data_IF_614701031779
#
_entry.id   IF_614701031779
#
_cell.length_a   1.000
_cell.length_b   1.000
_cell.length_c   1.000
_cell.angle_alpha   90.00
_cell.angle_beta   90.00
_cell.angle_gamma   90.00
#
_symmetry.space_group_name_H-M   'P 1'
#
loop_
_entity.id
_entity.type
_entity.pdbx_description
1 polymer ?
#
# COMPACT_ATOMS: atom_id res chain seq x y z
N UNK A 1 23.34 -18.54 19.25
CA UNK A 1 22.37 -18.96 19.00
C UNK A 1 21.09 -18.38 19.75
N UNK A 2 19.90 -17.71 18.39
CA UNK A 2 18.73 -18.07 18.55
C UNK A 2 17.87 -18.23 19.27
N UNK A 3 16.80 -16.76 20.00
CA UNK A 3 16.07 -16.51 18.74
C UNK A 3 14.96 -15.28 18.36
N UNK A 4 14.68 -14.44 17.72
CA UNK A 4 13.95 -13.46 17.42
C UNK A 4 12.88 -13.41 18.53
N UNK A 5 12.29 -12.63 19.05
CA UNK A 5 11.03 -12.69 19.66
C UNK A 5 10.12 -13.07 18.98
N UNK A 6 9.06 -13.92 18.85
CA UNK A 6 8.00 -13.78 18.78
C UNK A 6 6.47 -13.31 20.05
N UNK A 7 6.97 -13.24 21.18
CA UNK A 7 6.55 -13.22 22.45
C UNK A 7 5.95 -11.69 22.78
N UNK A 8 6.48 -10.90 22.14
CA UNK A 8 5.65 -9.41 22.23
C UNK A 8 4.62 -9.16 22.14
N UNK A 9 3.80 -10.10 21.59
CA UNK A 9 2.07 -9.84 21.57
C UNK A 9 1.50 -11.03 22.48
N UNK A 10 2.17 -12.07 23.12
CA UNK A 10 1.73 -13.04 23.96
C UNK A 10 1.56 -12.11 24.99
N UNK A 11 2.45 -11.65 25.61
CA UNK A 11 2.48 -11.29 26.87
C UNK A 11 1.44 -10.12 27.24
N UNK A 12 1.26 -9.08 26.16
CA UNK A 12 -0.03 -8.58 26.24
C UNK A 12 -1.50 -9.48 26.67
N UNK A 13 -0.93 -10.54 25.63
CA UNK A 13 -2.85 -10.76 25.51
C UNK A 13 -2.88 -11.91 26.42
N UNK A 14 -1.89 -12.15 27.47
CA UNK A 14 -2.34 -12.88 28.70
C UNK A 14 -1.91 -12.06 29.99
N UNK A 15 -1.82 -10.69 29.49
CA UNK A 15 -1.70 -9.92 30.81
C UNK A 15 -3.12 -9.63 30.71
N UNK A 16 -4.21 -9.67 29.76
CA UNK A 16 -5.43 -8.81 29.89
C UNK A 16 -6.28 -9.90 29.16
N UNK A 17 -5.76 -11.53 29.57
CA UNK A 17 -6.63 -12.71 29.35
C UNK A 17 -7.26 -12.48 28.27
N UNK A 18 -6.90 -12.41 27.10
CA UNK A 18 -7.12 -12.44 25.66
C UNK A 18 -6.39 -13.31 24.96
N UNK A 19 -7.27 -14.06 24.24
CA UNK A 19 -6.84 -15.32 23.17
C UNK A 19 -7.39 -14.67 21.72
N UNK A 20 -6.66 -15.01 20.74
CA UNK A 20 -6.87 -14.93 19.42
C UNK A 20 -7.03 -16.16 18.65
N UNK A 21 -8.13 -16.21 18.40
CA UNK A 21 -8.44 -17.97 17.37
C UNK A 21 -8.40 -17.05 15.62
N UNK A 22 -6.92 -17.69 15.49
CA UNK A 22 -6.97 -17.27 14.32
C UNK A 22 -7.68 -18.21 13.06
N UNK A 23 -8.49 -19.33 13.72
CA UNK A 23 -9.25 -20.13 12.51
C UNK A 23 -10.48 -19.24 12.35
N UNK A 24 -10.60 -18.94 13.58
CA UNK A 24 -12.31 -18.24 13.73
C UNK A 24 -12.16 -16.66 13.37
N UNK A 25 -11.11 -16.31 13.66
CA UNK A 25 -10.47 -14.33 13.11
C UNK A 25 -11.48 -14.11 14.47
N UNK A 26 -11.56 -14.53 15.46
CA UNK A 26 -11.72 -13.68 17.25
C UNK A 26 -10.62 -13.25 17.68
N UNK A 27 -10.72 -12.31 18.64
CA UNK A 27 -10.38 -12.01 19.84
C UNK A 27 -10.81 -12.09 20.88
N UNK A 28 -10.53 -13.21 21.68
CA UNK A 28 -11.67 -13.41 22.56
C UNK A 28 -10.85 -12.61 24.71
N UNK A 29 -11.79 -11.73 25.01
CA UNK A 29 -10.90 -11.63 26.41
C UNK A 29 -11.69 -11.91 27.80
N UNK A 30 -11.75 -13.02 28.03
CA UNK A 30 -11.80 -13.95 29.40
C UNK A 30 -11.95 -13.09 30.40
N UNK A 31 -12.55 -12.23 31.39
CA UNK A 31 -12.15 -11.54 32.58
C UNK A 31 -12.89 -12.63 33.59
N UNK A 32 -12.22 -13.16 34.33
CA UNK A 32 -13.08 -13.94 36.15
C UNK A 32 -14.06 -13.30 36.38
N UNK A 33 -14.37 -11.94 36.26
CA UNK A 33 -14.82 -10.99 37.06
C UNK A 33 -16.10 -10.36 36.28
N UNK A 34 -16.17 -10.34 34.36
CA UNK A 34 -16.49 -9.21 33.52
C UNK A 34 -17.62 -10.66 32.51
N UNK A 35 -18.29 -10.12 31.86
CA UNK A 35 -19.02 -11.17 30.58
C UNK A 35 -17.62 -11.15 29.65
N UNK A 36 -17.42 -12.46 29.21
CA UNK A 36 -16.51 -12.94 27.78
C UNK A 36 -16.66 -11.82 27.10
N UNK A 37 -15.86 -11.29 26.58
CA UNK A 37 -16.14 -10.21 25.12
C UNK A 37 -15.36 -10.47 24.16
N UNK A 38 -16.44 -10.75 23.05
CA UNK A 38 -15.40 -11.44 21.88
C UNK A 38 -15.52 -10.22 20.90
N UNK A 39 -14.23 -10.01 19.98
CA UNK A 39 -14.41 -8.95 19.45
C UNK A 39 -14.45 -10.28 18.19
N UNK A 40 -15.32 -9.84 16.75
CA UNK A 40 -15.72 -11.04 15.82
C UNK A 40 -14.91 -10.01 14.91
N UNK A 41 -14.02 -10.72 13.98
CA UNK A 41 -13.95 -9.79 12.85
C UNK A 41 -15.11 -9.06 11.76
N UNK A 42 -14.58 -7.82 11.66
CA UNK A 42 -15.02 -7.27 10.77
C UNK A 42 -16.16 -8.06 9.71
N UNK A 43 -15.92 -8.48 9.07
CA UNK A 43 -16.42 -9.71 8.46
C UNK A 43 -17.89 -10.00 8.80
N UNK A 44 -17.72 -10.68 10.11
CA UNK A 44 -19.11 -11.61 10.84
C UNK A 44 -19.91 -10.03 11.72
N UNK A 45 -19.70 -9.23 12.06
CA UNK A 45 -20.45 -8.28 12.46
C UNK A 45 -20.83 -7.35 11.39
N UNK A 46 -20.84 -7.76 10.44
CA UNK A 46 -21.07 -7.27 8.59
C UNK A 46 -22.73 -8.41 8.53
N UNK A 47 -21.72 -9.87 8.84
CA UNK A 47 -22.99 -10.93 8.68
C UNK A 47 -24.03 -10.69 9.35
N UNK A 48 -23.83 -10.64 10.70
CA UNK A 48 -24.92 -10.69 12.12
C UNK A 48 -25.85 -9.18 11.44
N UNK A 49 -24.85 -8.27 10.62
CA UNK A 49 -25.80 -7.07 10.68
C UNK A 49 -26.96 -7.16 9.43
N UNK A 50 -26.50 -7.95 8.27
CA UNK A 50 -26.64 -8.25 7.51
C UNK A 50 -27.91 -9.09 7.37
N UNK A 51 -27.97 -10.37 8.82
CA UNK A 51 -29.03 -11.03 9.39
C UNK A 51 -30.13 -10.34 9.81
N UNK A 52 -29.80 -8.90 9.98
CA UNK A 52 -31.31 -8.30 10.69
C UNK A 52 -31.78 -7.09 9.90
N UNK A 53 -31.01 -6.80 8.69
CA UNK A 53 -31.53 -5.98 7.22
C UNK A 53 -32.07 -6.17 6.74
N UNK A 54 -33.57 -5.86 6.69
CA UNK A 54 -34.81 -6.36 6.41
C UNK A 54 -35.26 -6.06 4.89
N UNK A 55 -33.96 -5.31 3.83
CA UNK A 55 -34.00 -4.95 2.59
C UNK A 55 -32.82 -6.05 2.48
N UNK A 56 -31.91 -6.41 3.22
CA UNK A 56 -31.26 -7.15 2.58
C UNK A 56 -31.53 -8.79 3.02
N UNK A 57 -32.40 -8.75 3.82
CA UNK A 57 -33.41 -10.24 3.69
C UNK A 57 -34.50 -10.64 2.34
N UNK A 58 -34.54 -9.20 2.18
CA UNK A 58 -35.47 -9.49 0.66
C UNK A 58 -35.05 -9.64 -0.39
N UNK A 59 -33.51 -8.82 -0.61
CA UNK A 59 -32.71 -9.21 -1.54
C UNK A 59 -32.26 -11.02 -1.27
N UNK A 60 -31.63 -11.63 -0.68
CA UNK A 60 -31.41 -12.89 0.04
C UNK A 60 -32.22 -13.70 -0.71
N UNK A 61 -33.73 -13.75 -0.45
CA UNK A 61 -34.76 -14.38 -0.82
C UNK A 61 -35.05 -14.25 -2.57
N UNK A 62 -35.13 -13.32 -2.88
CA UNK A 62 -35.15 -12.77 -4.63
C UNK A 62 -33.69 -13.61 -5.22
N UNK A 63 -32.86 -13.58 -4.32
CA UNK A 63 -31.55 -14.58 -4.87
C UNK A 63 -31.88 -15.80 -4.80
N UNK A 64 -32.37 -16.12 -3.62
CA UNK A 64 -32.61 -17.99 -3.70
C UNK A 64 -34.09 -18.10 -4.93
N UNK A 65 -35.06 -17.21 -4.81
CA UNK A 65 -35.99 -17.67 -5.40
C UNK A 65 -35.54 -17.61 -7.45
N UNK A 66 -34.47 -17.07 -7.60
CA UNK A 66 -34.04 -16.63 -8.94
C UNK A 66 -34.37 -15.51 -9.71
N UNK A 67 -35.08 -14.77 -8.70
CA UNK A 67 -36.09 -13.07 -9.53
C UNK A 67 -34.57 -12.09 -9.94
N UNK A 68 -33.85 -12.74 -8.97
CA UNK A 68 -32.16 -11.33 -9.06
C UNK A 68 -30.98 -12.56 -9.28
N UNK A 69 -30.32 -11.41 -10.09
CA UNK A 69 -28.96 -12.18 -10.64
C UNK A 69 -27.44 -11.26 -10.59
N UNK A 70 -28.01 -9.94 -10.09
CA UNK A 70 -27.11 -9.52 -9.94
C UNK A 70 -25.90 -9.50 -8.42
N UNK A 71 -26.76 -10.83 -7.84
CA UNK A 71 -26.18 -10.97 -6.19
C UNK A 71 -26.48 -12.40 -6.01
N UNK A 72 -25.11 -13.08 -5.06
CA UNK A 72 -25.64 -14.23 -4.99
C UNK A 72 -25.22 -14.24 -3.04
N UNK A 73 -25.34 -15.37 -2.70
CA UNK A 73 -25.21 -15.92 -1.73
C UNK A 73 -24.05 -16.85 -1.20
N UNK A 74 -23.28 -16.37 -0.74
CA UNK A 74 -21.99 -17.23 0.14
C UNK A 74 -22.70 -18.69 0.77
N UNK A 75 -22.02 -19.72 0.85
CA UNK A 75 -21.88 -21.23 1.54
C UNK A 75 -22.58 -20.22 2.95
N UNK A 76 -21.75 -19.00 3.79
CA UNK A 76 -21.58 -19.08 4.46
C UNK A 76 -23.00 -18.02 5.60
N UNK A 77 -23.72 -17.86 4.02
CA UNK A 77 -25.23 -16.90 4.07
C UNK A 77 -24.91 -15.44 4.27
N UNK A 78 -23.77 -14.86 3.56
CA UNK A 78 -23.57 -13.40 2.96
C UNK A 78 -23.66 -13.23 2.04
N UNK A 79 -24.73 -12.03 1.75
CA UNK A 79 -24.88 -11.55 0.50
C UNK A 79 -23.83 -10.87 -0.39
N UNK A 80 -23.56 -10.96 -1.34
CA UNK A 80 -22.64 -11.00 -2.42
C UNK A 80 -23.17 -10.01 -3.28
N UNK A 81 -22.24 -8.88 -3.85
CA UNK A 81 -22.54 -9.00 -5.58
C UNK A 81 -20.87 -8.94 -6.34
N UNK A 82 -21.29 -9.20 -6.73
CA UNK A 82 -20.01 -10.48 -7.87
C UNK A 82 -19.07 -11.24 -6.30
N UNK A 83 -17.96 -10.39 -6.05
CA UNK A 83 -17.11 -11.45 -5.63
C UNK A 83 -17.09 -10.17 -4.08
N UNK A 84 -17.85 -9.52 -3.65
CA UNK A 84 -17.68 -8.28 -2.85
C UNK A 84 -18.68 -8.56 -2.16
N UNK A 85 -18.24 -8.15 -0.88
CA UNK A 85 -19.42 -8.41 0.44
C UNK A 85 -20.19 -7.61 0.58
N UNK A 86 -21.73 -7.14 0.59
CA UNK A 86 -22.68 -6.62 0.64
C UNK A 86 -22.46 -5.62 2.07
N UNK A 87 -21.89 -4.28 2.10
CA UNK A 87 -22.28 -3.66 3.12
C UNK A 87 -23.77 -3.54 4.05
N UNK A 88 -24.28 -3.89 5.22
CA UNK A 88 -25.89 -2.95 4.99
C UNK A 88 -25.62 -1.92 5.37
N UNK A 89 -26.90 -0.90 5.49
CA UNK A 89 -26.56 0.74 6.00
C UNK A 89 -26.72 0.87 7.36
N UNK A 90 -25.40 0.59 7.93
CA UNK A 90 -25.26 0.53 9.12
C UNK A 90 -23.82 1.53 9.06
N UNK A 91 -24.22 2.60 10.25
CA UNK A 91 -23.81 3.98 9.79
C UNK A 91 -22.14 3.78 10.66
N UNK A 92 -22.27 2.48 11.82
CA UNK A 92 -21.40 1.96 12.64
C UNK A 92 -20.22 1.38 12.04
N UNK A 93 -20.38 0.28 11.35
CA UNK A 93 -20.04 -0.56 10.23
C UNK A 93 -19.03 0.66 8.88
N UNK A 94 -19.76 0.96 8.52
CA UNK A 94 -19.28 1.87 7.12
C UNK A 94 -18.11 2.69 7.96
N UNK A 95 -18.41 3.22 9.07
CA UNK A 95 -17.42 4.31 9.50
C UNK A 95 -16.29 3.63 9.87
N UNK A 96 -16.04 2.23 10.70
CA UNK A 96 -15.10 1.40 11.10
C UNK A 96 -14.33 0.74 9.57
N UNK A 97 -14.92 0.57 8.76
CA UNK A 97 -14.21 -0.08 7.13
C UNK A 97 -13.74 1.49 6.81
N UNK A 98 -14.22 2.82 6.42
CA UNK A 98 -13.29 3.86 6.35
C UNK A 98 -12.87 4.16 7.48
N UNK A 99 -12.75 4.55 8.16
CA UNK A 99 -11.62 4.61 8.94
C UNK A 99 -10.13 3.39 9.06
N UNK A 100 -10.31 2.41 9.41
CA UNK A 100 -9.37 1.65 8.87
C UNK A 100 -8.91 2.36 8.08
N UNK A 101 -9.50 1.72 6.69
CA UNK A 101 -9.10 2.16 5.33
C UNK A 101 -8.55 3.63 4.71
N UNK A 102 -8.63 5.21 5.45
CA UNK A 102 -7.92 6.27 5.67
C UNK A 102 -7.30 6.15 6.73
N UNK A 103 -7.13 5.87 7.95
CA UNK A 103 -6.71 6.53 9.38
C UNK A 103 -5.46 5.32 9.14
N UNK A 104 -5.54 4.36 9.50
CA UNK A 104 -4.80 3.31 10.00
C UNK A 104 -3.04 3.39 9.02
N UNK A 105 -2.59 3.01 10.07
CA UNK A 105 -1.10 2.85 9.49
C UNK A 105 -0.82 2.51 8.31
N UNK A 106 -1.38 1.23 8.24
CA UNK A 106 -1.02 0.60 6.64
C UNK A 106 -1.73 1.48 5.47
N UNK A 107 -2.81 2.16 5.67
CA UNK A 107 -3.45 3.20 5.04
C UNK A 107 -2.77 4.67 4.31
N UNK A 108 -2.67 4.97 5.31
CA UNK A 108 -1.85 6.10 5.38
C UNK A 108 -2.27 8.02 5.29
N UNK A 109 -3.70 7.48 5.26
CA UNK A 109 -4.53 8.72 4.70
C UNK A 109 -4.38 9.10 3.02
N UNK A 110 -5.06 7.89 2.26
CA UNK A 110 -5.03 7.41 0.78
C UNK A 110 -6.19 8.67 0.52
N UNK A 111 -6.42 9.18 -1.01
CA UNK A 111 -7.11 10.04 -1.46
C UNK A 111 -8.33 8.67 -1.86
N UNK A 112 -9.56 9.81 -2.12
CA UNK A 112 -10.78 8.96 -2.59
C UNK A 112 -10.83 8.02 -3.89
N UNK A 113 -9.97 8.22 -4.59
CA UNK A 113 -9.61 6.83 -5.93
C UNK A 113 -9.37 6.25 -5.19
N UNK A 114 -7.59 6.31 -4.93
CA UNK A 114 -7.28 5.13 -3.98
C UNK A 114 -8.20 4.00 -3.29
N UNK A 115 -8.50 4.92 -2.05
CA UNK A 115 -9.35 4.26 -1.29
C UNK A 115 -10.69 3.47 -1.11
N UNK A 116 -10.97 4.06 -2.71
CA UNK A 116 -12.27 3.23 -3.73
C UNK A 116 -11.75 2.31 -3.73
N UNK A 117 -10.51 2.59 -5.17
CA UNK A 117 -9.91 0.69 -5.90
C UNK A 117 -9.39 0.07 -4.37
N UNK A 118 -9.00 0.25 -3.12
CA UNK A 118 -8.80 -0.69 -2.07
C UNK A 118 -10.26 -1.26 -1.96
N UNK A 119 -11.20 -0.73 -1.14
CA UNK A 119 -12.00 -0.81 -0.46
C UNK A 119 -13.51 -1.88 -1.51
N UNK A 120 -13.10 -1.42 -2.90
CA UNK A 120 -14.13 -1.96 -3.79
C UNK A 120 -13.87 -3.62 -3.75
N UNK A 121 -12.71 -3.94 -4.15
CA UNK A 121 -12.34 -5.45 -4.33
C UNK A 121 -12.40 -6.34 -2.88
N UNK A 122 -13.19 -5.97 -1.95
CA UNK A 122 -13.84 -6.57 -0.51
C UNK A 122 -15.03 -6.15 -0.67
N UNK A 123 -15.78 -5.10 -0.54
CA UNK A 123 -17.00 -4.47 -0.03
C UNK A 123 -17.68 -4.16 -1.40
N UNK A 124 -19.18 -4.03 -0.82
CA UNK A 124 -19.79 -3.09 -2.10
C UNK A 124 -20.84 -2.98 -1.21
N UNK A 125 -21.67 -1.33 -1.69
CA UNK A 125 -22.72 -0.61 -0.72
C UNK A 125 -22.91 0.45 -1.27
N UNK A 126 -24.69 0.75 -1.83
CA UNK A 126 -25.17 1.89 -2.03
C UNK A 126 -24.21 3.00 -2.30
N UNK A 127 -24.05 3.82 -2.98
CA UNK A 127 -23.36 4.85 -2.85
C UNK A 127 -21.76 5.10 -2.38
N UNK A 128 -21.14 3.72 -2.26
CA UNK A 128 -19.67 3.74 -1.47
C UNK A 128 -18.95 4.78 -1.88
N UNK A 129 -19.34 5.06 -3.39
CA UNK A 129 -18.00 5.99 -3.84
C UNK A 129 -18.26 7.49 -3.23
N UNK A 130 -19.13 7.84 -3.40
CA UNK A 130 -19.80 9.43 -2.98
C UNK A 130 -19.41 9.18 -1.45
N UNK A 131 -19.91 8.34 -0.92
CA UNK A 131 -19.28 8.68 0.84
C UNK A 131 -18.33 8.11 0.95
N UNK A 132 -17.56 7.48 0.40
CA UNK A 132 -15.57 7.70 0.60
C UNK A 132 -15.32 9.26 0.21
N UNK A 133 -15.80 9.54 -1.34
CA UNK A 133 -15.52 11.25 -1.31
C UNK A 133 -15.97 11.59 -0.38
N UNK A 134 -16.57 12.21 0.29
CA UNK A 134 -17.17 12.57 1.38
C UNK A 134 -16.70 12.58 2.63
N UNK A 135 -15.96 11.11 3.15
CA UNK A 135 -14.79 11.02 4.10
C UNK A 135 -13.75 11.25 4.23
N UNK A 136 -13.23 11.42 2.89
CA UNK A 136 -11.41 11.56 2.87
C UNK A 136 -12.38 13.33 2.83
N UNK A 137 -13.04 13.80 2.21
CA UNK A 137 -13.25 15.72 2.12
C UNK A 137 -13.09 16.32 3.42
N UNK A 138 -13.91 15.33 4.62
CA UNK A 138 -13.96 15.88 5.79
C UNK A 138 -12.64 15.58 6.69
N UNK A 139 -12.07 14.84 6.42
CA UNK A 139 -10.73 14.20 7.01
C UNK A 139 -9.63 16.19 7.44
N UNK A 140 -9.51 16.44 8.75
CA UNK A 140 -8.82 17.74 9.02
C UNK A 140 -7.36 17.20 8.35
N UNK A 141 -6.63 16.58 8.13
CA UNK A 141 -5.32 15.74 8.33
C UNK A 141 -5.20 15.77 6.67
N UNK A 142 -6.12 15.44 5.83
CA UNK A 142 -5.95 15.65 4.43
C UNK A 142 -6.10 16.92 3.88
N UNK A 143 -7.47 17.57 4.52
CA UNK A 143 -7.25 18.99 4.09
C UNK A 143 -5.91 20.19 4.62
N UNK A 144 -5.05 19.58 5.55
CA UNK A 144 -3.65 20.15 5.68
C UNK A 144 -2.51 19.99 4.92
N UNK A 145 -2.73 18.54 4.96
CA UNK A 145 -1.80 18.18 3.81
C UNK A 145 -2.02 17.92 2.33
N UNK A 146 -2.96 17.80 1.76
CA UNK A 146 -3.01 17.25 0.11
C UNK A 146 -3.33 19.15 -0.27
N UNK A 147 -2.32 19.91 -1.04
CA UNK A 147 -3.12 21.23 -1.39
C UNK A 147 -3.71 20.78 -2.64
N UNK A 148 -4.86 21.69 -3.08
CA UNK A 148 -5.33 21.44 -4.69
C UNK A 148 -4.48 21.68 -5.49
N UNK A 149 -4.43 20.93 -6.49
CA UNK A 149 -3.80 21.09 -7.80
C UNK A 149 -3.96 21.85 -8.89
N UNK A 150 -3.83 22.93 -9.33
CA UNK A 150 -4.04 23.07 -10.60
C UNK A 150 -3.31 22.10 -12.03
N UNK A 151 -4.06 22.15 -13.11
CA UNK A 151 -3.52 21.35 -14.22
C UNK A 151 -1.80 21.48 -14.56
N UNK A 152 -1.49 20.25 -14.62
CA UNK A 152 -0.17 20.18 -15.05
C UNK A 152 0.46 21.07 -16.17
N UNK A 153 1.73 21.56 -15.92
CA UNK A 153 2.14 22.42 -17.26
C UNK A 153 2.71 21.35 -17.82
N UNK A 154 2.39 21.34 -19.39
CA UNK A 154 3.14 20.75 -20.52
C UNK A 154 3.08 19.06 -20.47
N UNK A 155 3.10 18.88 -21.44
CA UNK A 155 3.37 17.45 -22.67
C UNK A 155 4.58 16.86 -21.62
N UNK A 156 4.79 15.53 -21.26
CA UNK A 156 5.87 14.92 -20.53
C UNK A 156 6.27 14.15 -21.86
N UNK A 157 7.42 14.13 -22.28
CA UNK A 157 7.94 13.02 -23.33
C UNK A 157 8.04 11.72 -22.33
N UNK A 158 7.23 10.93 -22.63
CA UNK A 158 8.02 9.27 -21.63
C UNK A 158 9.11 8.76 -22.36
N UNK A 159 9.76 8.82 -21.34
CA UNK A 159 10.83 7.86 -21.48
C UNK A 159 10.38 6.75 -22.19
N UNK A 160 11.05 5.91 -22.63
CA UNK A 160 10.63 4.39 -22.97
C UNK A 160 10.41 2.97 -21.90
N UNK A 161 8.94 2.82 -22.25
CA UNK A 161 8.74 1.97 -20.81
C UNK A 161 9.22 0.23 -20.88
N UNK A 162 10.30 0.17 -19.80
CA UNK A 162 10.69 -1.16 -19.85
C UNK A 162 10.15 -2.31 -20.22
N UNK A 163 11.34 -3.04 -20.10
CA UNK A 163 10.97 -4.61 -20.62
C UNK A 163 10.04 -5.39 -19.32
N UNK A 164 11.34 -5.38 -18.49
CA UNK A 164 10.91 -6.03 -17.02
C UNK A 164 11.47 -5.27 -15.77
N UNK A 165 10.64 -6.02 -14.83
CA UNK A 165 10.88 -5.25 -13.34
C UNK A 165 12.03 -5.30 -13.26
N UNK A 166 12.27 -4.13 -12.35
CA UNK A 166 13.37 -3.34 -11.68
C UNK A 166 15.00 -3.55 -12.75
N UNK A 167 14.67 -3.42 -13.58
CA UNK A 167 15.81 -3.01 -15.26
C UNK A 167 15.81 -1.85 -15.00
N UNK A 168 15.31 -0.79 -14.93
CA UNK A 168 15.28 0.69 -15.18
C UNK A 168 14.45 1.65 -13.84
N UNK A 169 15.29 1.78 -12.93
CA UNK A 169 14.91 2.63 -11.41
C UNK A 169 15.47 4.47 -11.57
N UNK A 170 14.33 4.69 -11.20
CA UNK A 170 14.71 6.20 -10.91
C UNK A 170 15.40 6.25 -9.68
N UNK A 171 15.96 6.87 -9.11
CA UNK A 171 16.28 7.35 -7.80
C UNK A 171 16.61 9.10 -7.04
N UNK A 172 15.95 9.44 -6.33
CA UNK A 172 16.02 11.07 -5.72
C UNK A 172 16.23 10.60 -4.36
N UNK A 173 16.83 11.55 -4.13
CA UNK A 173 16.79 12.33 -2.28
C UNK A 173 15.70 13.42 -1.63
N UNK A 174 15.08 12.97 -1.18
CA UNK A 174 14.84 14.09 0.07
C UNK A 174 15.60 14.31 1.36
N UNK A 175 16.13 15.34 0.76
CA UNK A 175 16.93 16.05 2.32
C UNK A 175 16.37 16.82 3.18
N UNK A 176 16.86 17.33 4.45
CA UNK A 176 16.45 18.41 5.08
C UNK A 176 14.91 18.25 5.65
N UNK A 177 14.99 17.04 6.27
CA UNK A 177 13.48 16.21 6.85
C UNK A 177 14.05 16.91 8.52
N UNK A 178 13.53 16.79 9.64
CA UNK A 178 13.32 16.76 11.14
C UNK A 178 14.46 15.99 11.29
N UNK A 179 15.74 16.10 12.08
CA UNK A 179 16.39 15.16 12.26
C UNK A 179 15.94 14.29 13.35
N UNK A 180 15.85 12.79 13.38
CA UNK A 180 15.27 11.96 14.26
C UNK A 180 16.44 11.32 15.49
N UNK A 181 16.03 10.99 15.98
CA UNK A 181 16.50 10.51 17.09
C UNK A 181 17.81 9.30 16.78
N UNK A 182 17.36 8.45 15.72
CA UNK A 182 18.32 7.75 14.63
C UNK A 182 18.91 8.54 13.99
N UNK A 183 18.98 9.62 13.74
CA UNK A 183 19.95 10.54 13.54
C UNK A 183 19.94 10.92 11.83
N UNK A 184 18.36 10.23 11.00
CA UNK A 184 18.34 10.34 9.73
C UNK A 184 17.77 11.86 9.71
N UNK A 185 18.33 12.07 8.38
CA UNK A 185 17.72 13.58 8.08
C UNK A 185 17.60 13.83 6.52
N UNK A 186 17.34 12.83 6.01
CA UNK A 186 16.40 12.53 4.43
C UNK A 186 16.01 11.07 4.23
N UNK A 187 15.74 11.02 2.89
CA UNK A 187 14.95 9.56 2.76
C UNK A 187 15.58 9.45 0.91
N UNK A 188 16.19 8.30 1.08
CA UNK A 188 16.83 7.73 -0.59
C UNK A 188 15.53 7.29 -1.01
N UNK A 189 15.40 7.90 -1.77
CA UNK A 189 13.72 7.26 -2.83
C UNK A 189 14.22 6.85 -3.81
N UNK A 190 13.90 5.06 -4.31
CA UNK A 190 13.89 4.27 -5.30
C UNK A 190 12.77 3.97 -5.78
N UNK A 191 12.84 3.92 -6.95
CA UNK A 191 11.51 3.48 -7.85
C UNK A 191 11.74 2.80 -9.07
N UNK A 192 11.36 1.52 -8.96
CA UNK A 192 11.25 0.89 -10.70
C UNK A 192 9.98 1.38 -11.23
N UNK A 193 10.43 1.97 -12.54
CA UNK A 193 9.81 2.50 -13.44
C UNK A 193 8.70 1.54 -14.22
N UNK A 194 8.40 0.31 -14.04
CA UNK A 194 8.09 -0.35 -14.96
C UNK A 194 6.61 -0.63 -13.63
N UNK A 195 6.44 -1.38 -12.22
CA UNK A 195 5.96 -1.62 -11.76
C UNK A 195 5.50 -0.50 -10.79
N UNK A 196 6.07 0.87 -10.92
CA UNK A 196 5.97 1.55 -9.74
C UNK A 196 6.32 1.36 -8.22
N UNK A 197 6.78 0.15 -8.07
CA UNK A 197 7.31 -0.19 -6.46
C UNK A 197 8.34 0.76 -6.62
N UNK A 198 8.22 1.57 -5.14
CA UNK A 198 9.57 2.07 -4.03
C UNK A 198 9.81 1.73 -3.61
N UNK A 199 10.78 2.19 -2.86
CA UNK A 199 11.56 1.70 -1.63
C UNK A 199 11.86 3.51 -0.97
N UNK A 200 11.49 3.23 0.74
CA UNK A 200 11.93 4.85 1.25
C UNK A 200 12.82 4.22 2.16
N UNK A 201 14.22 4.45 1.95
CA UNK A 201 15.42 4.55 2.72
C UNK A 201 16.17 5.60 3.60
N UNK A 202 16.25 5.01 4.86
CA UNK A 202 16.36 6.36 5.92
C UNK A 202 17.91 6.51 5.53
N UNK A 203 18.31 7.66 5.41
CA UNK A 203 19.24 8.05 4.95
C UNK A 203 19.83 9.46 6.00
N UNK A 204 21.23 9.78 6.06
CA UNK A 204 21.74 11.13 6.59
C UNK A 204 23.06 11.57 5.41
N UNK A 205 21.99 13.04 5.21
CA UNK A 205 23.09 13.84 4.33
C UNK A 205 24.95 13.82 4.45
N UNK A 206 25.14 12.88 5.34
CA UNK A 206 26.42 12.89 5.40
C UNK A 206 27.08 11.33 5.28
N UNK A 207 26.01 10.99 5.05
CA UNK A 207 26.65 9.25 4.47
C UNK A 207 27.79 9.46 3.54
N UNK A 208 28.78 8.86 3.67
CA UNK A 208 29.76 7.98 2.87
C UNK A 208 29.30 7.52 1.79
N UNK A 209 29.92 7.61 0.08
CA UNK A 209 29.50 7.24 -0.83
C UNK A 209 29.65 5.63 -0.25
N UNK A 210 30.66 5.03 -0.18
CA UNK A 210 30.63 3.36 0.67
C UNK A 210 29.48 2.98 1.36
N UNK A 211 29.24 3.67 2.44
CA UNK A 211 27.99 3.55 3.28
C UNK A 211 26.86 3.56 2.55
N UNK A 212 26.39 4.53 1.45
CA UNK A 212 25.16 4.53 0.52
C UNK A 212 25.26 3.21 -0.40
N UNK A 213 26.72 3.07 -1.16
CA UNK A 213 26.76 1.80 -1.81
C UNK A 213 26.16 0.46 -1.41
N UNK A 214 26.87 0.40 -0.20
CA UNK A 214 26.31 -1.02 0.58
C UNK A 214 24.88 -1.26 0.86
N UNK A 215 24.34 0.00 1.50
CA UNK A 215 22.89 0.54 1.53
C UNK A 215 22.15 -0.14 0.39
N UNK A 216 22.66 0.04 -1.03
CA UNK A 216 22.10 0.28 -2.24
C UNK A 216 22.01 -1.53 -2.27
N UNK A 217 23.09 -1.97 -2.16
CA UNK A 217 23.35 -3.10 -1.93
C UNK A 217 22.88 -4.54 -1.68
N UNK A 218 22.56 -3.71 -0.03
CA UNK A 218 21.92 -4.51 1.01
C UNK A 218 20.10 -4.28 0.71
N UNK A 219 19.96 -3.42 0.15
CA UNK A 219 18.16 -3.32 -0.05
C UNK A 219 17.63 -3.83 -1.27
N UNK A 220 18.63 -3.22 -2.24
CA UNK A 220 18.00 -3.48 -3.47
C UNK A 220 18.47 -4.45 -4.25
N UNK A 221 19.67 -4.78 -4.54
CA UNK A 221 20.66 -5.37 -5.55
C UNK A 221 20.01 -6.76 -5.02
N UNK A 222 20.45 -6.84 -3.71
CA UNK A 222 20.11 -8.34 -2.54
C UNK A 222 18.34 -8.72 -2.88
N UNK A 223 17.69 -7.86 -3.23
CA UNK A 223 16.00 -8.49 -3.53
C UNK A 223 15.60 -8.06 -4.63
N UNK A 224 16.41 -7.61 -5.99
CA UNK A 224 15.88 -7.69 -7.17
C UNK A 224 17.06 -7.79 -8.19
N UNK A 225 18.07 -7.69 -7.89
CA UNK A 225 19.49 -7.83 -8.98
C UNK A 225 19.87 -6.63 -9.18
N UNK A 226 20.38 -6.28 -9.99
CA UNK A 226 21.12 -5.33 -10.71
C UNK A 226 20.32 -5.02 -11.59
N UNK A 227 20.24 -3.57 -11.67
CA UNK A 227 19.62 -2.74 -12.52
C UNK A 227 20.15 -2.77 -13.77
N UNK A 228 19.78 -2.87 -14.83
CA UNK A 228 20.30 -2.16 -16.39
C UNK A 228 20.58 -0.74 -16.56
N UNK A 229 19.46 -0.16 -16.20
CA UNK A 229 19.82 1.30 -15.96
C UNK A 229 19.61 2.39 -14.87
N UNK A 230 20.12 3.17 -14.60
CA UNK A 230 19.13 3.80 -13.11
C UNK A 230 19.17 5.86 -13.82
N UNK A 231 17.84 6.42 -13.28
CA UNK A 231 17.80 7.48 -13.88
C UNK A 231 17.24 8.09 -12.47
N UNK A 232 18.90 9.22 -12.21
CA UNK A 232 18.82 10.24 -11.39
C UNK A 232 18.98 11.67 -11.61
N UNK A 233 18.64 12.86 -10.48
CA UNK A 233 19.02 14.17 -10.78
C UNK A 233 20.38 14.14 -11.02
N UNK A 234 20.79 15.54 -10.64
CA UNK A 234 22.68 15.31 -10.81
C UNK A 234 23.24 16.01 -9.02
N UNK A 235 22.49 15.14 -8.56
CA UNK A 235 23.27 15.22 -6.68
C UNK A 235 24.45 14.75 -6.82
N UNK A 236 25.43 14.99 -6.31
CA UNK A 236 26.36 15.13 -6.48
C UNK A 236 27.44 13.58 -5.68
N UNK A 237 26.08 13.14 -5.27
CA UNK A 237 26.46 11.50 -4.90
C UNK A 237 26.37 11.09 -6.11
N UNK A 238 25.54 11.27 -6.71
CA UNK A 238 24.98 10.08 -8.39
C UNK A 238 26.24 10.15 -8.76
N UNK A 239 26.10 11.92 -9.14
CA UNK A 239 27.19 12.09 -10.34
C UNK A 239 28.81 11.49 -9.93
N UNK A 240 29.19 11.21 -8.50
CA UNK A 240 30.81 11.12 -7.57
C UNK A 240 31.88 10.05 -9.11
N UNK A 241 32.74 10.11 -9.00
CA UNK A 241 33.65 8.81 -9.65
C UNK A 241 33.55 7.45 -9.23
N UNK A 242 33.21 7.53 -7.64
CA UNK A 242 33.15 5.93 -7.34
C UNK A 242 31.66 6.11 -7.56
N UNK A 243 30.49 6.59 -7.20
CA UNK A 243 29.21 5.67 -7.66
C UNK A 243 29.23 5.99 -9.65
N UNK A 244 29.58 6.60 -10.37
CA UNK A 244 29.76 6.13 -11.67
C UNK A 244 31.01 4.27 -12.17
N UNK A 245 32.05 4.74 -11.35
CA UNK A 245 32.81 3.39 -11.48
C UNK A 245 31.87 2.16 -10.68
N UNK A 246 31.36 2.46 -9.54
CA UNK A 246 30.59 1.38 -9.33
C UNK A 246 29.33 1.12 -10.11
N UNK A 247 28.70 1.35 -10.80
CA UNK A 247 27.63 1.46 -11.62
C UNK A 247 28.49 0.69 -13.31
N UNK A 248 29.40 1.37 -13.45
CA UNK A 248 30.53 0.71 -14.43
C UNK A 248 30.66 -1.07 -14.41
N UNK A 249 31.14 -1.29 -13.15
CA UNK A 249 31.38 -2.26 -13.04
C UNK A 249 29.91 -3.41 -12.77
N UNK A 250 28.97 -2.51 -11.76
CA UNK A 250 28.00 -3.56 -12.44
C UNK A 250 27.28 -3.77 -13.95
N UNK A 251 27.90 -3.46 -14.83
CA UNK A 251 27.14 -2.83 -16.32
C UNK A 251 26.05 -2.01 -16.32
N UNK A 252 25.45 -1.39 -15.33
CA UNK A 252 24.45 -0.46 -15.05
C UNK A 252 24.67 1.07 -15.46
N UNK A 253 23.85 1.20 -16.32
CA UNK A 253 23.69 2.70 -17.26
C UNK A 253 23.32 3.59 -16.32
N UNK A 254 23.93 4.86 -16.10
CA UNK A 254 23.30 6.53 -15.40
C UNK A 254 23.34 7.01 -16.91
N UNK A 255 21.68 7.52 -16.08
CA UNK A 255 21.07 8.40 -16.77
C UNK A 255 20.81 9.83 -16.07
N UNK A 256 21.88 10.63 -16.14
CA UNK A 256 20.90 12.15 -15.18
C UNK A 256 20.35 12.99 -15.85
N UNK A 257 18.80 13.33 -15.11
CA UNK A 257 18.03 14.48 -15.45
C UNK A 257 18.96 15.86 -15.95
N UNK A 258 18.35 16.50 -16.50
CA UNK A 258 19.11 18.11 -16.92
C UNK A 258 17.52 19.12 -16.03
N UNK A 259 18.69 19.75 -15.74
CA UNK A 259 17.89 20.76 -14.63
C UNK A 259 16.84 21.69 -15.72
N UNK A 260 17.00 21.86 -17.03
CA UNK A 260 16.10 22.31 -18.50
C UNK A 260 14.65 21.45 -18.34
N UNK A 261 14.77 20.19 -18.27
CA UNK A 261 13.97 18.85 -18.68
C UNK A 261 13.36 17.93 -17.59
N UNK A 262 12.32 18.71 -16.78
CA UNK A 262 11.99 18.01 -15.37
C UNK A 262 11.14 17.10 -16.18
N UNK A 263 10.27 16.86 -17.16
CA UNK A 263 9.28 16.53 -17.92
C UNK A 263 9.89 14.93 -17.90
N UNK A 264 11.21 14.65 -18.21
CA UNK A 264 12.30 13.12 -17.94
C UNK A 264 11.56 12.05 -16.77
N UNK A 265 11.52 13.24 -15.66
CA UNK A 265 10.99 12.06 -14.47
C UNK A 265 9.82 12.44 -13.92
N UNK A 266 8.89 12.43 -14.18
CA UNK A 266 7.26 13.31 -13.55
C UNK A 266 7.03 11.71 -12.75
N UNK A 267 7.54 11.15 -12.81
CA UNK A 267 7.16 9.59 -12.18
C UNK A 267 7.79 9.59 -10.65
N UNK A 268 9.34 10.51 -10.32
CA UNK A 268 10.04 10.44 -9.06
C UNK A 268 9.46 11.24 -8.54
N UNK A 269 9.15 12.94 -9.59
CA UNK A 269 8.47 13.73 -8.51
C UNK A 269 6.80 13.61 -8.21
N UNK A 270 5.74 12.53 -8.73
CA UNK A 270 4.51 12.05 -8.23
C UNK A 270 5.02 11.12 -7.14
N UNK A 271 6.18 10.05 -7.05
CA UNK A 271 6.17 9.43 -6.13
C UNK A 271 6.86 10.17 -4.69
N UNK A 272 7.71 10.88 -4.90
CA UNK A 272 8.30 11.71 -4.10
C UNK A 272 7.09 12.87 -3.41
N UNK A 273 6.09 13.27 -4.32
CA UNK A 273 5.09 14.11 -3.50
C UNK A 273 3.77 13.18 -2.42
N UNK A 274 4.52 12.43 -2.98
CA UNK A 274 3.32 10.77 -2.44
C UNK A 274 3.91 10.61 -0.79
N UNK A 275 5.17 10.62 -0.98
CA UNK A 275 5.89 10.39 -0.22
C UNK A 275 5.28 11.26 1.49
N UNK A 276 6.13 13.03 0.53
CA UNK A 276 5.94 13.66 1.58
C UNK A 276 4.71 13.75 1.97
N UNK A 277 3.33 13.76 1.80
CA UNK A 277 2.05 13.97 1.45
C UNK A 277 2.21 13.28 2.89
N UNK A 278 2.54 12.02 2.54
CA UNK A 278 2.49 10.64 3.76
C UNK A 278 3.79 11.03 5.57
N UNK A 279 4.53 11.55 4.52
CA UNK A 279 5.61 12.24 6.11
C UNK A 279 4.81 13.35 6.74
N UNK A 280 4.28 13.91 6.14
CA UNK A 280 2.87 15.18 7.14
C UNK A 280 2.07 14.62 7.37
N UNK A 281 1.35 13.66 6.73
CA UNK A 281 -0.08 13.01 7.43
C UNK A 281 0.43 12.58 8.80
N UNK A 282 1.74 11.69 8.32
CA UNK A 282 2.09 10.94 9.67
C UNK A 282 2.69 11.91 11.01
N UNK A 283 3.43 12.91 10.46
CA UNK A 283 4.02 14.16 11.60
C UNK A 283 2.74 14.97 12.15
N UNK A 284 1.52 14.90 11.68
CA UNK A 284 -0.15 14.94 12.77
C UNK A 284 -0.41 14.15 12.95
N UNK A 285 -0.45 13.19 12.59
CA UNK A 285 -1.28 12.22 13.35
C UNK A 285 -0.31 10.87 14.43
N UNK A 286 0.93 10.72 14.43
CA UNK A 286 1.48 9.63 14.87
C UNK A 286 2.78 11.26 15.59
N UNK A 287 3.09 11.02 16.80
CA UNK A 287 4.02 11.86 17.44
C UNK A 287 5.33 10.95 17.72
N UNK A 288 5.74 9.67 16.73
CA UNK A 288 6.96 9.30 16.57
C UNK A 288 7.74 9.84 15.78
N UNK A 289 9.34 9.39 15.51
CA UNK A 289 9.84 9.79 14.23
C UNK A 289 9.47 9.04 13.30
N UNK A 290 9.93 10.16 12.47
CA UNK A 290 9.40 9.59 10.85
C UNK A 290 9.77 8.78 9.87
N UNK A 291 11.33 8.16 10.37
CA UNK A 291 12.58 7.34 10.23
C UNK A 291 11.69 5.58 10.56
N UNK A 292 11.00 5.46 11.64
CA UNK A 292 10.47 4.59 11.96
C UNK A 292 9.21 3.97 11.58
N UNK A 293 8.14 5.12 11.00
CA UNK A 293 7.67 4.76 9.65
C UNK A 293 7.18 4.65 8.51
N UNK A 294 8.96 5.17 8.07
CA UNK A 294 8.64 4.49 6.70
C UNK A 294 8.66 3.50 6.15
N UNK A 295 9.06 2.20 6.77
CA UNK A 295 8.75 0.84 6.68
C UNK A 295 6.60 0.96 6.10
N UNK A 296 6.21 1.47 6.86
CA UNK A 296 4.96 1.42 6.73
C UNK A 296 4.19 2.01 5.59
N UNK A 297 5.10 3.57 5.73
CA UNK A 297 4.70 4.36 4.78
C UNK A 297 5.14 3.55 3.12
N UNK A 298 5.95 3.30 2.88
CA UNK A 298 6.57 2.04 1.88
C UNK A 298 5.34 0.77 1.77
N UNK A 299 4.82 0.66 2.18
CA UNK A 299 4.11 -0.96 2.36
C UNK A 299 2.53 0.11 1.97
N UNK A 300 2.28 1.14 2.61
CA UNK A 300 0.72 1.73 2.12
C UNK A 300 1.19 2.32 0.37
N UNK A 301 2.26 3.12 0.53
CA UNK A 301 2.31 3.04 -0.95
C UNK A 301 2.19 1.87 -2.29
N UNK A 302 3.32 1.26 -1.76
CA UNK A 302 3.10 -0.28 -2.89
C UNK A 302 2.06 -0.51 -2.73
N UNK A 303 1.28 -0.43 -2.06
CA UNK A 303 -0.14 -1.45 -1.86
C UNK A 303 -1.26 -0.38 -2.27
N UNK A 304 -0.98 0.91 -2.57
CA UNK A 304 -1.96 1.64 -2.95
C UNK A 304 -2.26 1.57 -4.35
N UNK A 305 -3.10 1.61 -4.69
CA UNK A 305 -3.73 1.99 -6.54
C UNK A 305 -3.01 3.20 -7.39
N UNK A 306 -2.39 2.99 -8.39
CA UNK A 306 -2.35 3.68 -9.18
C UNK A 306 -2.31 3.80 -10.27
N UNK A 307 -3.27 5.32 -10.63
CA UNK A 307 -3.85 5.50 -12.09
C UNK A 307 -3.45 4.96 -12.89
N UNK A 308 -1.87 5.11 -13.41
CA UNK A 308 -1.20 4.51 -14.24
C UNK A 308 -0.19 3.33 -14.38
N UNK A 309 -0.63 2.90 -13.96
CA UNK A 309 -0.48 1.05 -14.20
C UNK A 309 -1.51 0.76 -13.73
N UNK A 310 -3.13 0.94 -13.32
CA UNK A 310 -4.55 0.46 -13.09
C UNK A 310 -4.68 -0.69 -12.15
N UNK A 311 -3.32 -0.83 -11.16
CA UNK A 311 -3.47 -2.33 -9.90
C UNK A 311 -2.52 -1.22 -8.89
N UNK A 312 -2.05 -1.61 -7.84
CA UNK A 312 -1.04 -1.13 -6.67
C UNK A 312 0.39 -1.87 -7.43
N UNK A 313 1.44 -0.91 -6.85
CA UNK A 313 2.88 -1.59 -7.14
C UNK A 313 2.98 -2.90 -6.90
N UNK A 314 2.65 -3.19 -5.57
CA UNK A 314 2.87 -4.80 -4.85
C UNK A 314 2.07 -5.46 -6.13
N UNK A 315 1.09 -5.47 -6.53
CA UNK A 315 0.23 -6.69 -7.74
C UNK A 315 1.23 -6.46 -8.85
N UNK A 316 1.24 -5.31 -9.17
CA UNK A 316 2.31 -5.39 -10.55
C UNK A 316 3.75 -6.03 -10.78
N UNK A 317 4.72 -6.45 -9.24
CA UNK A 317 5.34 -6.75 -8.85
C UNK A 317 5.09 -8.09 -8.25
N UNK A 318 4.90 -8.35 -7.55
CA UNK A 318 4.19 -9.72 -7.52
C UNK A 318 3.42 -10.55 -7.95
N UNK A 319 2.63 -10.20 -9.17
CA UNK A 319 1.15 -10.71 -9.51
C UNK A 319 0.01 -11.21 -8.47
N UNK A 320 -0.20 -10.56 -7.38
CA UNK A 320 -0.76 -10.83 -6.21
C UNK A 320 -1.40 -9.82 -5.20
N UNK A 321 -2.27 -9.76 -4.87
CA UNK A 321 -2.42 -8.83 -3.95
C UNK A 321 -1.73 -8.59 -2.17
N UNK A 322 -1.49 -7.72 -1.70
CA UNK A 322 -0.75 -7.51 -0.63
C UNK A 322 -1.72 -7.88 0.32
N UNK A 323 -1.52 -9.04 1.36
CA UNK A 323 -2.57 -9.06 2.65
C UNK A 323 -2.25 -7.96 3.71
N UNK A 324 -3.45 -7.58 4.15
CA UNK A 324 -3.63 -6.17 4.72
C UNK A 324 -4.70 -6.59 5.85
N UNK A 325 -4.42 -5.84 6.74
CA UNK A 325 -5.46 -6.06 8.22
C UNK A 325 -7.14 -5.88 7.93
N UNK A 326 -7.55 -4.89 6.51
CA UNK A 326 -8.53 -4.66 5.90
C UNK A 326 -9.39 -6.16 5.21
N UNK A 327 -8.59 -6.90 5.21
CA UNK A 327 -9.02 -8.20 4.56
C UNK A 327 -8.24 -9.63 4.89
N UNK A 328 -8.57 -9.93 5.79
CA UNK A 328 -7.84 -11.41 5.72
C UNK A 328 -8.55 -12.90 5.07
N UNK A 329 -7.77 -12.96 4.05
CA UNK A 329 -8.07 -14.33 3.13
C UNK A 329 -7.66 -15.23 3.81
N UNK A 330 -8.23 -16.02 3.53
CA UNK A 330 -7.55 -17.66 3.70
C UNK A 330 -6.68 -18.17 4.06
N UNK A 331 -5.88 -18.73 4.88
CA UNK A 331 -4.24 -19.07 4.28
C UNK A 331 -4.42 -20.85 3.60
N UNK A 332 -4.29 -21.04 2.37
CA UNK A 332 -4.43 -21.88 1.68
C UNK A 332 -3.60 -22.07 0.57
N UNK A 333 -3.38 -23.30 -0.24
CA UNK A 333 -2.73 -23.58 -1.82
C UNK A 333 -3.87 -23.39 -2.62
N UNK A 334 -3.60 -21.97 -2.87
CA UNK A 334 -3.81 -21.64 -4.23
C UNK A 334 -3.28 -22.68 -4.97
N UNK A 335 -3.87 -23.55 -6.05
CA UNK A 335 -3.25 -24.44 -7.09
C UNK A 335 -2.36 -23.82 -8.10
N UNK A 336 -1.09 -23.25 -7.96
CA UNK A 336 -0.37 -22.33 -8.17
C UNK A 336 -0.22 -23.42 -9.72
N UNK A 337 -0.88 -23.07 -10.90
CA UNK A 337 -0.14 -23.69 -12.02
C UNK A 337 0.74 -22.50 -12.56
N UNK A 338 1.41 -23.10 -13.50
CA UNK A 338 2.77 -22.24 -13.43
C UNK A 338 2.73 -21.25 -14.82
N UNK A 339 1.32 -21.84 -15.96
CA UNK A 339 1.05 -21.71 -17.31
C UNK A 339 0.35 -20.37 -16.83
N UNK A 340 -0.47 -20.51 -15.64
CA UNK A 340 -1.57 -19.11 -15.12
C UNK A 340 -0.99 -17.66 -14.66
N UNK A 341 -0.01 -17.96 -13.63
CA UNK A 341 0.72 -16.67 -13.22
C UNK A 341 1.65 -16.09 -14.33
N UNK A 342 2.35 -16.90 -15.18
CA UNK A 342 3.27 -16.76 -16.68
C UNK A 342 2.16 -15.52 -17.46
N UNK A 343 0.77 -16.29 -17.70
CA UNK A 343 0.08 -15.36 -18.42
C UNK A 343 -0.36 -14.17 -17.92
N UNK A 344 -0.86 -14.65 -16.42
CA UNK A 344 -1.12 -13.24 -15.94
C UNK A 344 -0.38 -12.57 -15.31
N UNK A 345 1.34 -12.39 -15.05
CA UNK A 345 2.14 -11.45 -15.21
C UNK A 345 2.09 -11.08 -16.65
N UNK A 346 2.13 -11.59 -17.77
CA UNK A 346 1.96 -11.00 -19.26
C UNK A 346 0.83 -9.82 -19.11
N UNK A 347 -0.23 -10.66 -18.92
CA UNK A 347 -1.51 -9.27 -18.85
C UNK A 347 -1.09 -8.19 -18.03
N UNK A 348 -0.29 -8.16 -16.79
CA UNK A 348 -0.35 -7.24 -16.42
C UNK A 348 0.62 -6.30 -16.98
N UNK A 349 1.87 -6.76 -17.58
CA UNK A 349 2.70 -6.03 -18.17
C UNK A 349 2.01 -5.82 -19.12
N UNK A 350 1.10 -6.17 -19.95
CA UNK A 350 0.28 -5.63 -20.79
C UNK A 350 0.07 -4.12 -21.04
N UNK A 351 -1.23 -4.34 -19.82
CA UNK A 351 -1.52 -3.24 -18.98
C UNK A 351 -1.21 -1.93 -18.45
N UNK A 352 -0.38 -2.26 -18.00
CA UNK A 352 1.20 -1.27 -17.71
C UNK A 352 1.96 -0.26 -18.83
N UNK A 353 1.77 -1.44 -19.98
CA UNK A 353 2.55 -0.46 -21.08
C UNK A 353 1.51 0.29 -22.12
N UNK A 354 0.13 -0.13 -21.65
CA UNK A 354 -0.73 0.97 -22.53
C UNK A 354 -1.64 1.76 -21.76
#
# INVERSE_FOLDING_TARGET
MVGLDVILGMDWLAKHHASVDCFRKEVVFRSPRRPEVTFYVLVERILAAQAQDPLICTLRAEVESGDRTDCSVRNDGALMVGIRLYVPNDEALKREILEEAHSSAFAMHPGSTKMYHTLREHYWWPFMKKEIAEYVRKCLICQQVKAERQKPSGLLQPLPIPEWKWEHLTMDFVFKLPRTQNKHDGVWVIVDRLTKSAHFLPVRANYTLNKLAKLFIDEIVRLHGVPTSITSDRDPRFTSRFWTKLNEAFGTQLQFSTAFYPQTDGQSERTIQTLEDMLRACALQFRDDWDEKLPLMEFAYNNSYQASIRMSPFDALYGKQCRTPFYWDEVGEHRLEVAEDVERTKEHVKVIRE
#
